data_IF_721332943491
#
_entry.id   IF_721332943491
#
_cell.length_a   1.000
_cell.length_b   1.000
_cell.length_c   1.000
_cell.angle_alpha   90.00
_cell.angle_beta   90.00
_cell.angle_gamma   90.00
#
_symmetry.space_group_name_H-M   'P 1'
#
loop_
_entity.id
_entity.type
_entity.pdbx_description
1 polymer ?
#
# COMPACT_ATOMS: atom_id res chain seq x y z
N UNK A 1 21.80 -9.99 -5.36
CA UNK A 1 20.24 -10.16 -4.58
C UNK A 1 19.32 -8.65 -4.32
N UNK A 2 18.14 -8.44 -4.89
CA UNK A 2 17.69 -7.59 -4.13
C UNK A 2 17.00 -7.59 -2.74
N UNK A 3 17.18 -6.47 -2.58
CA UNK A 3 16.43 -6.05 -0.96
C UNK A 3 15.50 -4.83 -0.90
N UNK A 4 14.74 -4.78 0.23
CA UNK A 4 13.58 -3.99 0.33
C UNK A 4 14.63 -2.60 0.20
N UNK A 5 15.65 -2.17 0.70
CA UNK A 5 16.50 -1.62 1.20
C UNK A 5 17.11 -0.61 -0.30
N UNK A 6 17.30 -1.83 -0.78
CA UNK A 6 18.11 -1.18 -2.51
C UNK A 6 16.86 -0.56 -3.32
N UNK A 7 15.54 -0.17 -3.10
CA UNK A 7 14.65 0.53 -4.03
C UNK A 7 14.68 1.88 -3.03
N UNK A 8 14.60 2.84 -4.03
CA UNK A 8 14.20 4.74 -3.86
C UNK A 8 13.04 4.73 -4.57
N UNK A 9 12.38 5.78 -3.40
CA UNK A 9 11.19 6.40 -4.33
C UNK A 9 11.26 8.08 -4.42
N UNK A 10 10.07 8.33 -4.74
CA UNK A 10 9.83 9.82 -4.53
C UNK A 10 8.96 10.18 -3.33
N UNK A 11 9.58 11.70 -2.76
CA UNK A 11 8.33 11.58 -1.48
C UNK A 11 7.13 13.11 -2.52
N UNK A 12 6.72 13.71 -1.61
CA UNK A 12 5.05 14.04 -2.36
C UNK A 12 5.65 15.37 -2.75
N UNK A 13 6.95 15.55 -2.91
CA UNK A 13 7.73 16.88 -3.16
C UNK A 13 8.63 16.50 -4.25
N UNK A 14 9.04 15.52 -5.03
CA UNK A 14 9.41 15.37 -6.13
C UNK A 14 11.37 14.34 -5.35
N UNK A 15 11.43 14.77 -4.28
CA UNK A 15 12.74 14.41 -3.73
C UNK A 15 13.30 12.94 -3.53
N UNK A 16 14.14 12.51 -3.86
CA UNK A 16 14.90 10.91 -3.85
C UNK A 16 14.67 10.90 -2.34
N UNK A 17 14.21 9.59 -1.87
CA UNK A 17 13.74 8.89 -0.18
C UNK A 17 14.28 7.04 -0.87
N UNK A 18 15.82 7.06 -0.01
CA UNK A 18 15.93 5.56 -0.29
C UNK A 18 15.20 4.88 1.15
N UNK A 19 15.02 3.32 1.00
CA UNK A 19 14.43 2.40 1.73
C UNK A 19 15.40 2.54 2.72
N UNK A 20 16.71 2.06 2.67
CA UNK A 20 17.39 1.82 3.52
C UNK A 20 17.11 2.94 4.29
N UNK A 21 17.07 4.19 4.83
CA UNK A 21 16.45 5.03 5.83
C UNK A 21 15.72 4.62 6.91
N UNK A 22 14.91 3.87 6.72
CA UNK A 22 14.08 2.80 7.47
C UNK A 22 14.43 1.48 7.71
N UNK A 23 16.01 1.42 7.74
CA UNK A 23 16.45 0.29 7.94
C UNK A 23 16.58 0.26 9.99
N UNK A 24 15.88 -0.96 10.01
CA UNK A 24 15.19 -1.46 11.03
C UNK A 24 14.00 -1.08 11.91
N UNK A 25 13.34 -0.67 10.77
CA UNK A 25 11.61 -0.31 11.26
C UNK A 25 11.01 -1.17 10.73
N UNK A 26 9.50 -1.83 11.60
CA UNK A 26 8.38 -2.24 11.08
C UNK A 26 7.61 -1.60 9.62
N UNK A 27 7.42 -1.81 8.72
CA UNK A 27 6.93 -1.26 7.33
C UNK A 27 5.61 -1.53 7.54
N UNK A 28 4.60 -0.75 6.91
CA UNK A 28 3.38 -1.18 6.54
C UNK A 28 3.24 -0.69 5.07
N UNK A 29 3.63 -0.97 3.71
CA UNK A 29 3.50 -0.29 2.22
C UNK A 29 2.11 -0.54 1.59
N UNK A 30 1.32 0.55 1.62
CA UNK A 30 0.44 0.41 1.11
C UNK A 30 0.03 1.14 -0.50
N UNK A 31 -0.65 1.23 -1.39
CA UNK A 31 -1.15 2.24 -2.17
C UNK A 31 -2.32 2.03 -2.23
N UNK A 32 -2.83 3.78 -2.12
CA UNK A 32 -3.96 4.32 -1.62
C UNK A 32 -5.00 5.09 -2.56
N UNK A 33 -5.84 5.23 -2.29
CA UNK A 33 -6.65 6.23 -3.20
C UNK A 33 -8.19 7.17 -2.38
N UNK A 34 -8.25 8.13 -2.81
CA UNK A 34 -9.15 9.04 -2.16
C UNK A 34 -10.73 9.15 -2.43
N UNK A 35 -11.00 8.15 -3.65
CA UNK A 35 -12.65 7.91 -4.50
C UNK A 35 -12.72 6.28 -4.32
N UNK A 36 -12.20 5.82 -3.57
CA UNK A 36 -12.53 4.49 -2.95
C UNK A 36 -13.26 3.95 -2.23
N UNK A 37 -14.11 2.82 -2.21
CA UNK A 37 -15.15 2.31 -1.47
C UNK A 37 -14.04 1.87 0.08
N UNK A 38 -12.96 1.97 0.13
CA UNK A 38 -12.11 1.14 0.98
C UNK A 38 -10.95 2.66 1.32
N UNK A 39 -11.09 3.63 1.15
CA UNK A 39 -11.01 5.08 1.32
C UNK A 39 -10.80 4.89 3.13
N UNK A 40 -11.95 4.58 3.19
CA UNK A 40 -12.04 4.69 5.24
C UNK A 40 -10.96 3.76 5.57
N UNK A 41 -10.74 3.35 5.01
CA UNK A 41 -8.86 2.57 5.75
C UNK A 41 -8.03 3.41 6.13
N UNK A 42 -7.94 4.49 5.89
CA UNK A 42 -7.31 5.36 6.21
C UNK A 42 -7.56 5.95 7.97
N UNK A 43 -8.58 5.56 8.48
CA UNK A 43 -8.87 6.33 9.81
C UNK A 43 -7.90 4.49 10.40
N UNK A 44 -8.52 3.05 10.62
CA UNK A 44 -7.67 2.09 10.96
C UNK A 44 -6.02 2.27 10.76
N UNK A 45 -5.38 3.01 9.30
CA UNK A 45 -4.35 2.70 9.54
C UNK A 45 -3.60 4.33 10.09
N UNK A 46 -4.22 5.20 10.44
CA UNK A 46 -3.84 6.21 11.20
C UNK A 46 -3.71 6.23 12.92
N UNK A 47 -4.93 5.13 13.22
CA UNK A 47 -5.04 4.61 15.15
C UNK A 47 -3.57 3.61 14.75
N UNK A 48 -3.48 3.11 14.17
CA UNK A 48 -2.83 2.33 13.79
C UNK A 48 -0.93 2.21 13.97
N UNK A 49 -0.87 3.73 13.16
CA UNK A 49 0.58 4.59 13.08
C UNK A 49 0.24 5.17 14.54
N UNK A 50 -0.34 6.16 14.95
CA UNK A 50 -0.11 6.09 16.25
C UNK A 50 0.29 5.48 17.53
N UNK A 51 -0.36 4.56 17.58
CA UNK A 51 -0.52 3.28 18.50
C UNK A 51 0.73 2.84 18.54
N UNK A 52 1.87 2.47 17.13
CA UNK A 52 3.05 1.73 17.43
C UNK A 52 4.33 2.68 16.56
N UNK A 53 4.04 4.16 16.13
CA UNK A 53 5.08 4.81 15.64
C UNK A 53 5.94 5.03 16.52
N UNK A 54 6.44 5.21 17.67
CA UNK A 54 7.50 5.01 19.01
C UNK A 54 7.94 3.63 19.27
N UNK A 55 7.49 2.49 18.64
CA UNK A 55 7.91 1.29 18.83
C UNK A 55 8.87 0.61 17.49
N UNK A 56 8.89 1.97 16.68
CA UNK A 56 9.69 1.87 15.26
C UNK A 56 8.85 1.41 14.43
N UNK A 57 7.92 1.70 14.12
CA UNK A 57 6.66 1.54 12.80
C UNK A 57 6.36 2.93 12.10
N UNK A 58 6.60 2.30 10.82
CA UNK A 58 6.27 3.63 9.90
C UNK A 58 5.23 2.81 8.91
N UNK A 59 4.41 3.68 8.55
CA UNK A 59 3.28 3.47 7.03
C UNK A 59 3.63 4.48 5.67
N UNK A 60 4.32 3.86 4.66
CA UNK A 60 4.04 3.90 3.80
C UNK A 60 3.59 4.20 2.59
N UNK A 61 2.85 5.30 2.50
CA UNK A 61 1.51 5.50 1.85
C UNK A 61 1.89 6.05 0.05
N UNK A 62 1.58 4.98 -0.79
CA UNK A 62 1.50 5.45 -2.47
C UNK A 62 0.45 5.49 -3.24
N UNK A 63 -0.35 6.83 -3.24
CA UNK A 63 -1.39 7.13 -4.01
C UNK A 63 -1.35 6.63 -5.30
N UNK A 64 -2.36 5.56 -6.06
CA UNK A 64 -2.52 5.31 -7.20
C UNK A 64 -3.31 5.79 -7.97
N UNK A 65 -3.56 5.75 -9.45
CA UNK A 65 -4.78 6.32 -10.29
C UNK A 65 -5.14 5.19 -10.96
N UNK A 66 -4.75 4.17 -10.83
CA UNK A 66 -4.46 2.59 -11.78
C UNK A 66 -6.32 1.78 -11.55
N UNK A 67 -6.73 2.63 -10.65
CA UNK A 67 -8.09 1.45 -10.16
C UNK A 67 -8.73 2.57 -10.34
N UNK A 68 -10.25 2.13 -11.44
CA UNK A 68 -10.74 2.97 -11.98
C UNK A 68 -11.04 4.55 -11.75
N UNK A 69 -9.68 4.99 -12.13
CA UNK A 69 -9.68 6.55 -11.81
C UNK A 69 -9.80 7.04 -10.18
N UNK A 70 -9.67 6.62 -9.32
CA UNK A 70 -10.03 6.74 -8.09
C UNK A 70 -8.71 7.41 -6.94
N UNK A 71 -7.79 7.98 -7.88
CA UNK A 71 -7.30 8.72 -7.09
C UNK A 71 -6.70 9.99 -8.11
N UNK A 72 -7.54 10.45 -8.63
CA UNK A 72 -7.43 11.74 -9.71
C UNK A 72 -6.18 13.01 -9.72
N UNK A 73 -6.11 13.59 -8.28
CA UNK A 73 -5.91 14.52 -7.79
C UNK A 73 -4.76 14.52 -7.79
N UNK A 74 -3.90 16.16 -7.78
CA UNK A 74 -2.63 15.76 -6.76
C UNK A 74 -1.76 15.29 -6.32
N UNK A 75 -0.43 15.22 -5.91
CA UNK A 75 0.23 15.15 -4.77
C UNK A 75 -0.24 15.19 -3.32
N UNK A 76 0.06 16.89 -4.08
CA UNK A 76 -0.75 18.03 -2.85
C UNK A 76 -2.58 18.10 -2.59
N UNK A 77 -3.22 18.12 -3.68
CA UNK A 77 -4.74 17.40 -3.43
C UNK A 77 -4.93 16.66 -2.29
N UNK A 78 -4.21 15.44 -2.88
CA UNK A 78 -4.41 13.67 -1.85
C UNK A 78 -3.93 14.19 -0.59
N UNK A 79 -2.97 14.60 -0.65
CA UNK A 79 -2.42 15.25 0.88
C UNK A 79 -3.30 15.90 1.92
N UNK A 80 -3.94 17.05 1.37
CA UNK A 80 -5.22 17.86 1.81
C UNK A 80 -6.39 17.45 2.26
N UNK A 81 -6.79 16.02 1.15
CA UNK A 81 -7.90 15.50 1.37
C UNK A 81 -7.86 14.44 2.57
N UNK A 82 -6.16 13.91 2.93
CA UNK A 82 -6.19 12.92 3.97
C UNK A 82 -5.62 13.40 4.93
N UNK A 83 -5.87 14.76 5.28
CA UNK A 83 -4.52 15.63 6.34
C UNK A 83 -6.50 15.61 7.15
N UNK A 84 -7.01 16.62 5.97
CA UNK A 84 -8.36 17.10 6.77
C UNK A 84 -9.08 16.76 7.33
N UNK A 85 -9.70 15.19 6.26
CA UNK A 85 -10.88 14.07 6.58
C UNK A 85 -10.63 13.41 7.62
N UNK A 86 -8.95 12.84 7.65
CA UNK A 86 -8.68 11.61 8.27
C UNK A 86 -7.25 11.75 9.38
N UNK A 87 -6.70 12.83 9.51
CA UNK A 87 -6.02 13.58 9.99
C UNK A 87 -4.51 12.90 9.66
N UNK A 88 -4.20 12.07 8.73
CA UNK A 88 -2.98 10.73 8.69
C UNK A 88 -1.59 12.09 8.90
N UNK A 89 -1.13 11.35 9.67
CA UNK A 89 0.52 11.91 10.18
C UNK A 89 1.75 11.48 9.27
N UNK A 90 1.38 9.92 8.65
CA UNK A 90 2.24 9.16 8.10
C UNK A 90 2.72 9.45 6.72
N UNK A 91 3.76 9.50 6.71
CA UNK A 91 4.37 9.84 5.46
C UNK A 91 3.57 9.40 3.70
N UNK A 92 3.18 10.80 3.12
CA UNK A 92 2.99 10.29 1.91
C UNK A 92 3.62 10.29 0.67
N UNK A 93 3.82 9.42 -0.03
CA UNK A 93 5.15 9.89 -1.44
C UNK A 93 4.17 9.86 -2.89
N UNK A 94 4.92 10.41 -3.81
CA UNK A 94 4.52 10.91 -4.70
C UNK A 94 3.26 9.42 -5.40
N UNK A 95 2.42 10.12 -6.01
CA UNK A 95 1.42 9.24 -6.76
C UNK A 95 2.39 8.09 -7.55
N UNK A 96 2.02 7.21 -7.55
CA UNK A 96 2.82 6.30 -8.46
C UNK A 96 1.68 5.30 -9.45
N UNK A 97 2.36 4.33 -10.75
CA UNK A 97 1.49 3.16 -11.04
C UNK A 97 2.64 2.20 -10.49
N UNK A 98 1.08 0.74 -9.72
CA UNK A 98 1.72 -0.34 -9.19
C UNK A 98 1.42 -1.15 -10.44
N UNK A 99 1.33 -1.05 -11.53
CA UNK A 99 1.05 -2.43 -12.35
C UNK A 99 1.72 -1.90 -13.88
N UNK A 100 1.78 -2.84 -14.62
CA UNK A 100 2.26 -2.59 -15.94
C UNK A 100 3.57 -2.65 -16.08
N UNK A 101 3.92 -1.88 -17.57
CA UNK A 101 5.46 -1.65 -17.66
C UNK A 101 5.89 -0.11 -16.91
N UNK A 102 5.11 0.63 -16.46
CA UNK A 102 5.91 1.75 -16.08
C UNK A 102 5.15 1.49 -14.34
N UNK A 103 4.72 0.26 -13.72
CA UNK A 103 4.92 -0.14 -12.21
C UNK A 103 6.04 0.62 -11.79
N UNK A 104 6.14 1.39 -10.41
CA UNK A 104 7.26 1.01 -9.67
C UNK A 104 8.03 0.18 -9.12
N UNK A 105 8.85 -0.07 -9.96
CA UNK A 105 9.84 -1.44 -9.01
C UNK A 105 9.41 -2.02 -7.56
N UNK A 106 9.60 -0.79 -6.29
CA UNK A 106 8.86 -1.48 -5.47
C UNK A 106 8.26 -2.21 -4.97
N UNK A 107 7.06 -1.92 -5.98
CA UNK A 107 5.92 -2.36 -6.35
C UNK A 107 5.77 -3.75 -7.25
N UNK A 108 6.51 -3.85 -7.96
CA UNK A 108 6.80 -4.88 -8.48
C UNK A 108 8.11 -6.12 -7.73
N UNK A 109 8.72 -5.38 -6.68
CA UNK A 109 9.52 -6.40 -6.30
C UNK A 109 8.60 -7.28 -5.04
N UNK A 110 7.90 -5.73 -4.51
CA UNK A 110 7.10 -6.67 -3.36
C UNK A 110 5.68 -7.70 -3.92
N UNK A 111 4.91 -7.69 -4.85
CA UNK A 111 4.22 -8.60 -5.34
C UNK A 111 5.19 -10.07 -5.72
N UNK A 112 6.45 -9.92 -5.91
CA UNK A 112 6.97 -10.81 -6.73
C UNK A 112 7.12 -11.91 -5.34
N UNK A 113 7.86 -10.91 -3.86
CA UNK A 113 8.09 -11.83 -3.14
C UNK A 113 6.70 -12.07 -2.37
N UNK A 114 5.55 -11.40 -2.72
CA UNK A 114 3.95 -12.12 -1.67
C UNK A 114 3.55 -11.62 -3.09
N UNK A 115 3.00 -12.88 -3.85
CA UNK A 115 2.03 -12.86 -4.58
C UNK A 115 0.61 -12.81 -4.13
N UNK A 116 -0.55 -12.18 -5.77
CA UNK A 116 -1.83 -12.42 -4.69
C UNK A 116 -2.41 -14.09 -4.94
N UNK A 117 -3.27 -14.15 -3.46
CA UNK A 117 -3.37 -15.43 -3.03
C UNK A 117 -5.08 -15.34 -2.82
N UNK A 118 -5.80 -14.39 -3.74
CA UNK A 118 -7.24 -14.50 -3.62
C UNK A 118 -7.64 -12.95 -2.47
N UNK A 119 -8.99 -13.09 -2.27
CA UNK A 119 -9.50 -12.14 -1.45
C UNK A 119 -10.00 -12.68 -0.26
N UNK A 120 -9.67 -13.96 0.18
CA UNK A 120 -10.51 -14.62 1.27
C UNK A 120 -11.91 -14.89 0.75
N UNK A 121 -12.61 -15.57 1.89
CA UNK A 121 -13.89 -16.07 1.84
C UNK A 121 -15.28 -14.55 2.14
N UNK A 122 -15.41 -15.13 0.56
CA UNK A 122 -16.02 -13.42 0.71
C UNK A 122 -17.57 -12.76 0.61
N UNK A 123 -17.63 -11.67 0.58
CA UNK A 123 -19.09 -11.49 0.78
C UNK A 123 -19.34 -10.18 -0.58
N UNK A 124 -20.22 -9.96 -1.04
CA UNK A 124 -20.74 -8.87 -2.34
C UNK A 124 -19.37 -8.17 -2.75
N UNK A 125 -18.65 -7.42 -1.73
CA UNK A 125 -17.33 -6.77 -1.78
C UNK A 125 -16.77 -7.80 -2.63
N UNK A 126 -16.31 -8.83 -2.40
CA UNK A 126 -15.62 -9.73 -2.99
C UNK A 126 -15.50 -10.43 -4.42
N UNK A 127 -17.22 -10.48 -4.82
CA UNK A 127 -17.60 -10.72 -6.32
C UNK A 127 -17.03 -9.44 -6.92
N UNK A 128 -17.52 -8.60 -6.67
CA UNK A 128 -16.75 -7.13 -7.22
C UNK A 128 -15.26 -6.76 -7.82
N UNK A 129 -14.84 -7.14 -6.49
CA UNK A 129 -13.35 -7.00 -6.90
C UNK A 129 -12.31 -8.45 -7.80
N UNK A 130 -13.09 -9.13 -7.64
CA UNK A 130 -12.81 -10.33 -8.46
C UNK A 130 -13.13 -10.13 -10.21
N UNK A 131 -14.05 -9.37 -10.21
CA UNK A 131 -14.34 -8.65 -11.69
C UNK A 131 -13.36 -7.67 -11.83
N UNK A 132 -12.83 -6.79 -11.26
CA UNK A 132 -11.87 -5.63 -11.52
C UNK A 132 -10.54 -6.50 -11.31
N UNK A 133 -10.44 -7.72 -10.81
CA UNK A 133 -8.65 -8.38 -10.55
C UNK A 133 -9.15 -9.03 -12.09
N UNK A 134 -10.11 -9.60 -12.43
CA UNK A 134 -10.12 -10.19 -13.71
C UNK A 134 -9.29 -9.00 -15.16
N UNK A 135 -10.12 -7.78 -14.72
CA UNK A 135 -9.94 -6.75 -15.64
C UNK A 135 -8.77 -6.17 -15.76
N UNK A 136 -7.97 -6.10 -14.65
CA UNK A 136 -6.74 -5.87 -14.55
C UNK A 136 -5.80 -7.18 -14.98
N UNK A 137 -6.04 -8.43 -15.13
CA UNK A 137 -5.10 -9.48 -15.56
C UNK A 137 -5.30 -9.39 -17.12
N UNK A 138 -6.59 -8.73 -17.75
CA UNK A 138 -6.35 -9.13 -18.72
C UNK A 138 -5.44 -7.53 -19.63
N UNK A 139 -5.33 -6.05 -19.09
CA UNK A 139 -4.70 -5.27 -19.32
C UNK A 139 -3.58 -5.48 -19.06
N UNK A 140 -2.96 -5.71 -18.43
CA UNK A 140 -1.82 -5.79 -17.34
C UNK A 140 -1.35 -6.91 -17.64
N UNK A 141 -1.36 -8.28 -17.92
CA UNK A 141 -0.72 -9.56 -18.11
C UNK A 141 -0.07 -10.47 -16.67
N UNK A 142 0.71 -10.66 -16.90
CA UNK A 142 1.88 -11.31 -15.94
C UNK A 142 2.26 -9.91 -14.89
N UNK A 143 2.13 -8.46 -15.03
CA UNK A 143 2.76 -7.50 -14.82
C UNK A 143 1.42 -6.70 -14.25
N UNK A 144 -0.07 -7.29 -13.41
CA UNK A 144 -1.14 -6.96 -12.94
C UNK A 144 -0.66 -7.42 -11.85
N UNK A 145 0.14 -6.79 -10.88
CA UNK A 145 0.89 -7.37 -9.32
C UNK A 145 -0.08 -7.25 -8.39
N UNK A 146 -1.25 -6.05 -8.56
CA UNK A 146 -1.56 -5.33 -7.59
C UNK A 146 -3.44 -5.18 -8.29
N UNK A 147 -3.95 -6.06 -7.43
CA UNK A 147 -5.81 -6.51 -7.70
C UNK A 147 -6.25 -4.84 -7.63
N UNK A 148 -6.57 -4.03 -6.52
CA UNK A 148 -7.03 -2.99 -5.97
C UNK A 148 -6.51 -1.83 -5.13
N UNK A 149 -6.85 -0.95 -4.91
CA UNK A 149 -6.25 0.28 -3.67
C UNK A 149 -6.82 -0.64 -2.49
N UNK A 150 -5.63 0.13 -1.26
CA UNK A 150 -5.33 -0.28 -0.56
C UNK A 150 -4.87 -1.96 -0.38
N UNK A 151 -4.05 -2.55 -0.68
CA UNK A 151 -3.24 -3.97 -1.15
C UNK A 151 -1.98 -3.59 0.13
N UNK A 152 -1.54 -3.88 0.90
CA UNK A 152 -0.96 -3.62 2.09
C UNK A 152 -0.02 -4.49 2.15
N UNK A 153 1.52 -4.20 1.83
CA UNK A 153 2.73 -5.48 2.70
C UNK A 153 3.34 -5.39 3.72
N UNK A 154 3.78 -5.61 4.55
CA UNK A 154 4.41 -5.66 5.77
C UNK A 154 5.47 -6.53 5.63
N UNK A 155 6.74 -5.19 6.08
CA UNK A 155 8.07 -5.84 6.31
C UNK A 155 8.33 -5.79 7.61
N UNK A 156 9.12 -6.97 7.84
CA UNK A 156 9.58 -6.76 9.37
C UNK A 156 11.30 -5.70 9.18
N UNK A 157 11.72 -6.14 10.60
CA UNK A 157 12.79 -4.96 10.87
C UNK A 157 14.49 -5.50 10.32
N UNK A 158 14.34 -6.65 9.74
CA UNK A 158 15.10 -7.11 9.15
C UNK A 158 15.44 -6.80 6.93
N UNK A 159 13.73 -6.33 6.95
CA UNK A 159 13.84 -5.42 5.78
C UNK A 159 13.08 -7.16 4.85
N UNK A 160 12.52 -7.84 5.58
CA UNK A 160 11.94 -8.68 4.60
C UNK A 160 10.28 -8.76 4.63
N UNK A 161 9.81 -9.35 3.22
CA UNK A 161 8.21 -8.93 3.20
C UNK A 161 7.58 -10.24 3.62
N UNK A 162 6.95 -10.13 4.58
CA UNK A 162 6.73 -11.00 5.59
C UNK A 162 4.89 -11.73 5.38
N UNK A 163 4.35 -10.81 5.12
CA UNK A 163 2.71 -10.88 4.38
C UNK A 163 2.40 -9.67 3.30
N UNK A 164 1.19 -9.73 2.60
CA UNK A 164 0.27 -9.28 2.01
C UNK A 164 -1.16 -9.07 2.40
N UNK A 165 -1.94 -8.28 2.75
CA UNK A 165 -2.95 -7.85 3.09
C UNK A 165 -4.12 -7.39 2.13
N UNK A 166 -5.13 -8.25 1.35
CA UNK A 166 -5.81 -7.67 0.46
C UNK A 166 -6.73 -6.69 1.17
N UNK A 167 -7.64 -5.43 0.16
CA UNK A 167 -8.32 -4.59 1.22
C UNK A 167 -9.68 -5.22 1.61
N UNK A 168 -9.85 -6.99 1.09
CA UNK A 168 -11.03 -7.26 2.42
C UNK A 168 -10.85 -7.76 3.67
N UNK A 169 -9.07 -7.67 3.72
CA UNK A 169 -8.49 -8.29 4.62
C UNK A 169 -8.97 -7.29 6.43
N UNK A 170 -9.81 -8.08 7.55
CA UNK A 170 -10.36 -7.12 8.44
C UNK A 170 -8.80 -6.46 9.01
N UNK A 171 -9.10 -5.13 9.56
CA UNK A 171 -7.69 -4.09 9.62
C UNK A 171 -7.41 -4.65 11.07
N UNK A 172 -8.49 -4.87 11.71
CA UNK A 172 -7.55 -5.80 13.03
C UNK A 172 -6.66 -6.67 13.10
N UNK A 173 -6.83 -7.62 12.31
CA UNK A 173 -5.67 -8.96 11.55
C UNK A 173 -4.64 -8.22 11.18
N UNK A 174 -4.68 -7.11 10.26
CA UNK A 174 -3.43 -6.43 10.07
C UNK A 174 -2.82 -5.82 10.89
N UNK A 175 -3.56 -5.15 12.01
CA UNK A 175 -3.02 -4.25 13.51
C UNK A 175 -2.18 -5.87 14.05
N UNK A 176 -2.72 -6.46 14.36
CA UNK A 176 -2.53 -8.08 15.48
C UNK A 176 -1.09 -8.47 14.69
N UNK A 177 -1.00 -8.54 13.47
CA UNK A 177 0.01 -9.00 12.21
C UNK A 177 1.34 -7.69 12.76
N UNK A 178 1.37 -6.51 12.35
CA UNK A 178 2.07 -5.40 12.82
C UNK A 178 2.85 -5.74 13.95
N UNK A 179 2.22 -5.61 14.95
CA UNK A 179 2.15 -5.82 16.30
C UNK A 179 2.88 -6.91 16.82
N UNK A 180 2.81 -8.21 16.56
CA UNK A 180 3.65 -9.60 16.22
C UNK A 180 5.02 -8.65 15.44
N UNK A 181 5.20 -8.47 14.74
CA UNK A 181 6.28 -7.69 14.09
C UNK A 181 7.58 -6.80 14.94
N UNK A 182 6.77 -6.19 15.61
CA UNK A 182 7.34 -5.06 16.41
C UNK A 182 7.86 -6.08 17.28
#
# INVERSE_FOLDING_TARGET
>A
MENIYDFTVKDRQGNEVTLADYQGKVLLIVNTATGCGFTPHYEPLEAMYKEFKDQGFEILDFPSNQFANQAPGTDDEIHEFCTLKYGTDFPQFAKIDVNGETADPLFAYLATEKPFEGFGKGGPKTLVLKKFADKNNKVFGDKAYIKWNFTKFLVDREGKVIARFEPTMDMNKVRDAVAAAL
#
